data_IF_721342829010
#
_entry.id   IF_721342829010
#
_cell.length_a   1.000
_cell.length_b   1.000
_cell.length_c   1.000
_cell.angle_alpha   90.00
_cell.angle_beta   90.00
_cell.angle_gamma   90.00
#
_symmetry.space_group_name_H-M   'P 1'
#
loop_
_entity.id
_entity.type
_entity.pdbx_description
1 polymer ?
#
# COMPACT_ATOMS: atom_id res chain seq x y z
N UNK A 1 -4.73 9.91 29.13
CA UNK A 1 -4.96 10.42 28.05
C UNK A 1 -4.62 10.15 26.44
N UNK A 2 -3.00 10.53 26.94
CA UNK A 2 -2.15 10.05 25.87
C UNK A 2 -1.98 9.03 25.05
N UNK A 3 -2.25 7.64 25.73
CA UNK A 3 -2.17 6.38 25.46
C UNK A 3 -3.72 6.21 23.76
N UNK A 4 -4.08 6.67 24.04
CA UNK A 4 -5.74 6.51 23.42
C UNK A 4 -5.51 7.44 22.20
N UNK A 5 -4.96 9.05 22.07
CA UNK A 5 -4.63 9.22 20.69
C UNK A 5 -3.36 8.99 19.94
N UNK A 6 -2.39 8.29 21.13
CA UNK A 6 -1.31 6.79 20.39
C UNK A 6 -1.73 6.16 19.51
N UNK A 7 -2.87 5.39 20.12
CA UNK A 7 -3.33 4.30 18.74
C UNK A 7 -4.11 4.87 17.74
N UNK A 8 -5.16 6.02 17.86
CA UNK A 8 -5.29 6.68 17.12
C UNK A 8 -4.69 7.18 15.50
N UNK A 9 -4.09 8.05 16.20
CA UNK A 9 -2.88 8.01 15.14
C UNK A 9 -1.57 7.45 14.38
N UNK A 10 -1.45 6.28 15.41
CA UNK A 10 -0.85 4.96 14.44
C UNK A 10 -1.90 4.50 13.64
N UNK A 11 -2.93 3.90 13.86
CA UNK A 11 -4.39 3.70 13.23
C UNK A 11 -4.43 4.38 11.45
N UNK A 12 -4.36 6.11 11.73
CA UNK A 12 -4.69 6.69 10.70
C UNK A 12 -3.26 6.63 9.70
N UNK A 13 -1.99 6.72 11.00
CA UNK A 13 -1.22 6.62 9.52
C UNK A 13 -0.64 4.99 8.34
N UNK A 14 -1.23 4.02 9.39
CA UNK A 14 -1.76 2.87 8.35
C UNK A 14 -2.39 3.03 7.27
N UNK A 15 -3.61 3.37 8.32
CA UNK A 15 -4.58 3.44 6.72
C UNK A 15 -3.98 4.89 5.66
N UNK A 16 -3.90 5.71 5.67
CA UNK A 16 -2.62 6.39 4.74
C UNK A 16 -2.08 5.93 4.42
N UNK A 17 -1.07 5.18 4.65
CA UNK A 17 0.08 3.96 3.98
C UNK A 17 -1.02 3.38 2.81
N UNK A 18 -1.81 2.38 3.72
CA UNK A 18 -2.70 0.83 2.47
C UNK A 18 -3.21 1.97 1.85
N UNK A 19 -4.21 3.33 1.73
CA UNK A 19 -4.93 3.85 0.37
C UNK A 19 -3.64 4.19 -0.13
N UNK A 20 -2.31 4.98 -0.14
CA UNK A 20 -1.28 5.31 -0.71
C UNK A 20 -1.03 3.85 -1.54
N UNK A 21 -0.85 2.58 -1.19
CA UNK A 21 -0.08 1.57 -2.19
C UNK A 21 -1.08 1.13 -2.89
N UNK A 22 -2.44 1.31 -2.89
CA UNK A 22 -3.51 1.22 -3.45
C UNK A 22 -3.66 1.97 -4.77
N UNK A 23 -3.50 3.46 -4.46
CA UNK A 23 -3.45 3.97 -5.38
C UNK A 23 -1.83 3.99 -6.46
N UNK A 24 -1.15 3.49 -5.96
CA UNK A 24 -0.31 3.54 -6.69
C UNK A 24 -0.19 1.99 -7.52
N UNK A 25 -0.94 0.86 -6.73
CA UNK A 25 -1.12 -0.23 -7.74
C UNK A 25 -2.21 0.13 -8.74
N UNK A 26 -3.13 0.97 -8.95
CA UNK A 26 -4.22 1.44 -10.09
C UNK A 26 -3.62 2.35 -10.76
N UNK A 27 -2.55 3.53 -10.69
CA UNK A 27 -1.89 4.39 -11.52
C UNK A 27 -0.91 3.64 -12.13
N UNK A 28 -0.41 2.48 -11.32
CA UNK A 28 0.87 1.39 -12.11
C UNK A 28 -0.10 1.02 -13.23
N UNK A 29 -1.26 -0.04 -13.14
CA UNK A 29 -1.83 -0.55 -14.04
C UNK A 29 -2.24 0.16 -15.33
N UNK A 30 -3.28 1.72 -14.84
CA UNK A 30 -3.40 2.79 -15.95
C UNK A 30 -1.97 2.96 -16.72
N UNK A 31 -1.01 2.94 -16.27
CA UNK A 31 0.13 3.41 -16.81
C UNK A 31 0.50 2.25 -17.77
N UNK A 32 0.56 0.85 -17.35
CA UNK A 32 0.88 -0.27 -17.93
C UNK A 32 0.13 -0.04 -19.42
N UNK A 33 -1.44 -0.01 -19.04
CA UNK A 33 -2.13 0.13 -20.40
C UNK A 33 -2.32 1.20 -21.42
N UNK A 34 -1.35 2.35 -20.89
CA UNK A 34 -0.93 3.40 -21.72
C UNK A 34 0.10 3.35 -22.30
N UNK A 35 1.38 2.71 -21.92
CA UNK A 35 2.63 2.73 -22.58
C UNK A 35 2.64 1.16 -22.82
N UNK A 36 2.50 0.09 -22.79
CA UNK A 36 2.57 -1.29 -23.37
C UNK A 36 3.33 -1.90 -22.87
N UNK A 37 3.46 -1.99 -21.28
CA UNK A 37 4.43 -2.60 -20.67
C UNK A 37 4.31 -4.08 -20.53
N UNK A 38 5.59 -4.38 -20.39
CA UNK A 38 5.43 -6.15 -20.33
C UNK A 38 4.68 -6.27 -19.53
N UNK A 39 3.82 -7.53 -19.39
CA UNK A 39 3.12 -7.93 -18.55
C UNK A 39 3.90 -8.58 -17.25
N UNK A 40 5.11 -9.34 -17.58
CA UNK A 40 5.95 -9.93 -16.77
C UNK A 40 6.15 -8.60 -15.79
N UNK A 41 6.99 -7.55 -16.60
CA UNK A 41 7.38 -6.68 -15.42
C UNK A 41 6.37 -5.64 -14.73
N UNK A 42 5.25 -5.59 -15.10
CA UNK A 42 3.60 -5.46 -14.22
C UNK A 42 3.64 -5.92 -13.48
N UNK A 43 3.35 -7.04 -13.54
CA UNK A 43 3.17 -8.22 -12.63
C UNK A 43 4.23 -8.58 -11.22
N UNK A 44 5.44 -8.22 -11.48
CA UNK A 44 6.42 -8.33 -10.66
C UNK A 44 6.18 -6.79 -9.44
N UNK A 45 5.73 -5.68 -10.67
CA UNK A 45 5.54 -4.47 -9.49
C UNK A 45 4.09 -4.16 -8.88
N UNK A 46 3.14 -5.25 -9.34
CA UNK A 46 1.86 -5.15 -8.34
C UNK A 46 2.25 -6.30 -7.38
N UNK A 47 2.99 -7.57 -7.62
CA UNK A 47 3.20 -8.19 -6.38
C UNK A 47 4.51 -7.54 -5.22
N UNK A 48 4.98 -6.69 -5.75
CA UNK A 48 5.86 -6.36 -5.09
C UNK A 48 4.76 -4.87 -4.19
N UNK A 49 3.77 -4.27 -4.45
CA UNK A 49 2.83 -3.10 -4.22
C UNK A 49 1.93 -4.59 -3.01
N UNK A 50 1.82 -5.40 -3.34
CA UNK A 50 0.68 -6.45 -2.87
C UNK A 50 1.51 -6.60 -1.42
N UNK A 51 2.87 -7.37 -1.63
CA UNK A 51 3.91 -7.37 -0.52
C UNK A 51 3.84 -6.14 0.26
N UNK A 52 3.90 -5.25 -0.40
CA UNK A 52 4.28 -3.97 1.13
C UNK A 52 2.94 -4.01 1.64
N UNK A 53 1.85 -4.27 1.30
CA UNK A 53 0.59 -3.87 1.73
C UNK A 53 0.75 -4.66 3.16
N UNK A 54 0.65 -6.36 2.59
CA UNK A 54 1.45 -7.33 3.82
C UNK A 54 1.75 -6.88 4.84
N UNK A 55 2.83 -6.39 4.58
CA UNK A 55 3.81 -6.16 5.27
C UNK A 55 3.31 -4.52 6.48
N UNK A 56 2.65 -3.57 6.16
CA UNK A 56 2.00 -2.86 6.55
C UNK A 56 0.59 -2.97 7.50
N UNK A 57 -0.37 -3.81 7.00
CA UNK A 57 -1.10 -4.52 8.18
C UNK A 57 -0.68 -5.38 8.75
N UNK A 58 0.36 -6.37 8.63
CA UNK A 58 1.18 -6.99 9.96
C UNK A 58 1.68 -6.36 11.03
N UNK A 59 2.44 -4.69 10.51
CA UNK A 59 2.47 -3.57 11.46
C UNK A 59 1.59 -3.15 12.06
N UNK A 60 0.69 -2.86 11.59
CA UNK A 60 -0.33 -2.34 12.27
C UNK A 60 -1.03 -3.55 13.53
N UNK A 61 -0.82 -4.39 13.35
CA UNK A 61 -1.54 -5.70 14.01
C UNK A 61 -0.70 -5.47 15.61
N UNK A 62 0.79 -4.30 15.72
CA UNK A 62 1.76 -4.16 16.77
C UNK A 62 1.27 -3.68 17.50
N UNK A 63 0.48 -2.30 16.76
CA UNK A 63 0.38 -1.06 17.52
C UNK A 63 -0.74 -0.96 17.83
#
# INVERSE_FOLDING_TARGET
MEVQVKAQSDEMFFNMVLNTLEEWKETTLAAARVFGVDEAKLQEAIDYIESLEEEVLRLSLFF
#
